data_IF_992649518027
#
_entry.id   IF_992649518027
#
_cell.length_a   1.000
_cell.length_b   1.000
_cell.length_c   1.000
_cell.angle_alpha   90.00
_cell.angle_beta   90.00
_cell.angle_gamma   90.00
#
_symmetry.space_group_name_H-M   'P 1'
#
loop_
_entity.id
_entity.type
_entity.pdbx_description
1 polymer ?
#
# COMPACT_ATOMS: atom_id res chain seq x y z
N UNK A 1 3.39 13.93 8.65
CA UNK A 1 2.58 12.64 8.75
C UNK A 1 0.94 12.60 7.85
N UNK A 2 0.83 12.09 7.32
CA UNK A 2 -0.23 11.44 7.04
C UNK A 2 -1.31 10.65 8.20
N UNK A 3 -2.37 11.21 7.92
CA UNK A 3 -3.92 10.49 8.33
C UNK A 3 -3.90 9.36 8.29
N UNK A 4 -5.14 8.30 9.04
CA UNK A 4 -4.75 6.94 8.78
C UNK A 4 -5.62 6.98 7.39
N UNK A 5 -6.50 7.72 7.63
CA UNK A 5 -7.75 7.93 6.59
C UNK A 5 -7.43 8.38 4.96
N UNK A 6 -5.72 9.41 4.99
CA UNK A 6 -5.35 9.62 3.99
C UNK A 6 -4.59 7.76 3.03
N UNK A 7 -3.97 7.57 3.92
CA UNK A 7 -3.52 6.69 3.57
C UNK A 7 -4.13 5.21 3.20
N UNK A 8 -5.65 5.32 3.85
CA UNK A 8 -6.61 4.44 3.84
C UNK A 8 -6.86 4.40 1.49
N UNK A 9 -7.17 6.10 1.33
CA UNK A 9 -7.13 6.38 0.55
C UNK A 9 -6.65 6.03 -0.77
N UNK A 10 -5.18 6.41 -0.53
CA UNK A 10 -4.14 6.42 -1.48
C UNK A 10 -4.28 4.76 -1.84
N UNK A 11 -4.10 4.20 -0.32
CA UNK A 11 -4.21 2.16 -1.10
C UNK A 11 -5.55 2.16 -1.61
N UNK A 12 -6.25 2.55 -1.54
CA UNK A 12 -7.80 2.34 -2.33
C UNK A 12 -7.56 2.83 -3.84
N UNK A 13 -6.76 3.66 -3.97
CA UNK A 13 -6.39 4.66 -5.46
C UNK A 13 -5.84 3.82 -6.14
N UNK A 14 -4.58 3.11 -5.23
CA UNK A 14 -3.69 1.74 -5.79
C UNK A 14 -4.50 0.74 -6.74
N UNK A 15 -5.79 0.54 -6.12
CA UNK A 15 -6.19 -0.47 -6.48
C UNK A 15 -6.09 -1.94 -5.21
N UNK A 16 -6.09 -1.18 -4.42
CA UNK A 16 -5.76 -2.40 -3.44
C UNK A 16 -7.31 -2.72 -2.74
N UNK A 17 -7.38 -3.96 -2.46
CA UNK A 17 -8.38 -4.80 -2.27
C UNK A 17 -8.46 -4.17 -0.42
N UNK A 18 -10.01 -4.46 0.32
CA UNK A 18 -10.28 -4.04 1.53
C UNK A 18 -9.25 -4.80 2.35
N UNK A 19 -9.13 -6.50 2.16
CA UNK A 19 -8.49 -7.14 2.82
C UNK A 19 -7.29 -7.03 3.00
N UNK A 20 -6.52 -6.20 2.02
CA UNK A 20 -4.97 -6.27 2.08
C UNK A 20 -5.07 -4.26 2.48
N UNK A 21 -6.01 -3.44 2.43
CA UNK A 21 -5.88 -2.73 3.32
C UNK A 21 -5.88 -2.41 4.67
N UNK A 22 -6.99 -3.57 5.60
CA UNK A 22 -7.27 -3.79 7.00
C UNK A 22 -5.99 -4.04 7.04
N UNK A 23 -5.34 -5.57 6.67
CA UNK A 23 -3.80 -6.22 6.81
C UNK A 23 -2.91 -5.26 7.36
N UNK A 24 -2.90 -4.02 6.25
CA UNK A 24 -1.50 -3.07 6.60
C UNK A 24 -2.03 -2.29 8.07
N UNK A 25 -3.40 -1.77 7.86
CA UNK A 25 -3.18 -0.45 8.73
C UNK A 25 -3.35 -1.58 10.16
N UNK A 26 -3.75 -2.81 10.48
CA UNK A 26 -3.53 -3.30 11.01
C UNK A 26 -2.00 -3.52 12.01
N UNK A 27 -0.87 -3.65 11.23
CA UNK A 27 0.63 -3.46 11.26
C UNK A 27 0.89 -2.12 11.29
N UNK A 28 0.58 -1.18 10.86
CA UNK A 28 0.44 0.28 10.99
C UNK A 28 0.05 0.75 12.43
N UNK A 29 -0.75 0.76 13.01
CA UNK A 29 -1.53 0.67 14.21
C UNK A 29 -0.72 0.23 15.58
N UNK A 30 0.28 -0.91 15.05
CA UNK A 30 0.79 -1.56 15.98
C UNK A 30 2.01 -1.02 15.99
N UNK A 31 2.34 -0.11 15.36
CA UNK A 31 3.48 0.57 14.74
C UNK A 31 4.74 -0.69 14.30
N UNK A 32 4.08 -1.47 13.53
CA UNK A 32 4.97 -2.50 12.98
C UNK A 32 5.34 -2.42 11.14
N UNK A 33 6.02 -1.18 11.06
CA UNK A 33 5.85 -0.67 9.74
C UNK A 33 6.33 -1.52 8.72
N UNK A 34 7.09 -2.12 9.45
CA UNK A 34 8.21 -3.48 8.67
C UNK A 34 7.05 -4.16 7.88
N UNK A 35 6.61 -4.74 8.85
CA UNK A 35 5.56 -5.67 8.51
C UNK A 35 4.58 -5.68 7.23
N UNK A 36 4.24 -4.05 7.56
CA UNK A 36 2.53 -3.53 6.68
C UNK A 36 3.90 -3.41 4.86
N UNK A 37 4.76 -2.75 4.83
CA UNK A 37 5.92 -2.61 4.17
C UNK A 37 5.83 -4.16 2.73
N UNK A 38 5.88 -4.98 3.94
CA UNK A 38 5.79 -5.81 2.86
C UNK A 38 4.72 -6.89 2.52
N UNK A 39 3.55 -6.55 3.11
CA UNK A 39 2.30 -6.94 3.19
C UNK A 39 1.89 -5.64 1.41
N UNK A 40 2.15 -4.89 1.69
CA UNK A 40 2.44 -3.83 0.23
C UNK A 40 3.37 -4.26 -0.56
N UNK A 41 5.03 -4.87 -0.47
CA UNK A 41 5.35 -5.18 -1.52
C UNK A 41 4.58 -6.46 -2.01
N UNK A 42 3.90 -7.67 -1.46
CA UNK A 42 3.84 -8.88 -2.01
C UNK A 42 1.76 -8.07 -2.54
N UNK A 43 1.58 -7.27 -2.43
CA UNK A 43 0.34 -6.88 -3.37
C UNK A 43 1.01 -6.35 -4.23
N UNK A 44 2.23 -5.46 -4.49
CA UNK A 44 2.79 -5.00 -5.60
C UNK A 44 3.30 -6.10 -6.53
N UNK A 45 3.65 -7.11 -6.05
CA UNK A 45 3.96 -7.94 -7.17
C UNK A 45 2.75 -8.81 -7.60
N UNK A 46 1.94 -9.32 -7.08
CA UNK A 46 0.65 -9.67 -7.56
C UNK A 46 0.30 -8.47 -8.44
N UNK A 47 -0.07 -7.28 -8.08
CA UNK A 47 -0.64 -6.17 -9.27
C UNK A 47 0.59 -6.35 -10.84
N UNK A 48 1.89 -6.71 -10.33
CA UNK A 48 2.97 -6.81 -11.47
C UNK A 48 2.20 -8.11 -13.01
N UNK A 49 2.03 -9.16 -11.95
CA UNK A 49 1.54 -10.53 -12.35
C UNK A 49 0.28 -10.04 -13.31
N UNK A 50 -1.03 -9.68 -12.24
CA UNK A 50 -2.21 -9.43 -12.85
C UNK A 50 -2.49 -8.59 -13.71
N UNK A 51 -1.89 -7.16 -13.57
CA UNK A 51 -2.16 -6.11 -14.17
C UNK A 51 -1.18 -5.63 -15.09
N UNK A 52 -0.61 -7.04 -16.05
CA UNK A 52 0.35 -6.51 -16.78
C UNK A 52 0.16 -4.98 -17.86
N UNK A 53 1.01 -3.92 -17.42
CA UNK A 53 1.28 -3.26 -18.26
C UNK A 53 0.19 -1.82 -17.11
N UNK A 54 -0.44 -2.36 -16.45
CA UNK A 54 -1.15 -1.22 -15.64
C UNK A 54 -0.04 0.02 -14.53
N UNK A 55 0.96 0.53 -15.57
CA UNK A 55 1.28 0.98 -14.74
C UNK A 55 1.47 2.56 -13.63
N UNK A 56 0.25 3.04 -14.35
CA UNK A 56 -0.26 3.77 -13.41
C UNK A 56 -0.86 3.10 -11.94
N UNK A 57 -1.01 1.95 -11.51
CA UNK A 57 -1.93 1.99 -9.99
C UNK A 57 -0.31 1.77 -9.29
N UNK A 58 0.86 0.94 -10.45
CA UNK A 58 1.89 0.58 -9.54
C UNK A 58 2.47 1.87 -9.37
N UNK A 59 2.25 2.73 -9.84
CA UNK A 59 3.22 4.27 -9.18
C UNK A 59 2.34 4.35 -8.38
N UNK A 60 0.93 4.57 -8.11
CA UNK A 60 0.19 5.07 -7.44
C UNK A 60 0.77 4.36 -5.76
N UNK A 61 0.98 3.11 -5.99
CA UNK A 61 1.35 2.28 -4.67
C UNK A 61 2.58 2.51 -4.50
N UNK A 62 3.47 2.89 -5.40
CA UNK A 62 5.25 2.85 -5.06
C UNK A 62 5.31 4.07 -4.77
N UNK A 63 3.89 5.40 -4.64
CA UNK A 63 4.08 7.01 -3.90
C UNK A 63 3.69 6.89 -2.60
N UNK A 64 2.90 5.79 -2.17
CA UNK A 64 2.34 5.43 -0.91
C UNK A 64 3.44 4.81 -0.13
N UNK A 65 3.90 3.76 -1.14
CA UNK A 65 5.53 3.56 0.28
C UNK A 65 6.42 4.25 0.39
N UNK A 66 6.46 5.73 -0.79
CA UNK A 66 7.54 5.92 -0.25
C UNK A 66 7.30 6.81 0.77
N UNK A 67 6.07 7.79 0.26
CA UNK A 67 5.48 8.38 1.46
C UNK A 67 6.11 8.15 3.12
N UNK A 68 5.77 6.74 2.88
CA UNK A 68 5.66 5.96 4.59
C UNK A 68 7.01 5.75 5.29
N UNK A 69 7.95 5.71 4.02
CA UNK A 69 9.05 5.30 4.22
C UNK A 69 10.06 6.88 4.37
N UNK A 70 9.29 8.37 4.10
CA UNK A 70 9.60 9.30 4.60
C UNK A 70 9.49 9.47 5.66
N UNK A 71 8.41 9.52 6.11
CA UNK A 71 8.17 9.90 7.52
C UNK A 71 8.19 9.17 8.55
#
# INVERSE_FOLDING_TARGET
MKSEAGIMEGLRDAGCQEEDILSFMKCYRNDDLKKGLKVLGQYRRELLERLHGEQTKIDRLDYVVYQMQKS
#
